data_IF_748973540070
#
_entry.id   IF_748973540070
#
_cell.length_a   1.000
_cell.length_b   1.000
_cell.length_c   1.000
_cell.angle_alpha   90.00
_cell.angle_beta   90.00
_cell.angle_gamma   90.00
#
_symmetry.space_group_name_H-M   'P 1'
#
loop_
_entity.id
_entity.type
_entity.pdbx_description
1 polymer ?
#
# COMPACT_ATOMS: atom_id res chain seq x y z
N UNK A 1 -10.86 31.88 46.81
CA UNK A 1 -9.99 30.92 46.33
C UNK A 1 -10.81 29.68 45.58
N UNK A 2 -11.70 29.71 45.55
CA UNK A 2 -12.31 28.24 45.17
C UNK A 2 -13.07 28.65 44.03
N UNK A 3 -13.13 30.01 43.29
CA UNK A 3 -13.17 30.64 42.08
C UNK A 3 -12.58 30.36 40.65
N UNK A 4 -11.41 30.58 41.06
CA UNK A 4 -9.96 30.94 40.55
C UNK A 4 -9.23 28.79 40.56
N UNK A 5 -9.74 28.15 41.57
CA UNK A 5 -9.15 26.75 41.04
C UNK A 5 -10.29 26.43 39.87
N UNK A 6 -11.49 26.30 40.18
CA UNK A 6 -12.44 25.94 39.46
C UNK A 6 -12.09 26.23 37.77
N UNK A 7 -12.23 27.65 37.33
CA UNK A 7 -11.37 28.10 36.13
C UNK A 7 -10.02 27.55 35.50
N UNK A 8 -8.95 26.71 36.36
CA UNK A 8 -8.26 26.84 36.18
C UNK A 8 -8.56 24.99 36.18
N UNK A 9 -9.07 24.80 36.18
CA UNK A 9 -9.72 23.07 36.61
C UNK A 9 -10.18 22.78 35.01
N UNK A 10 -11.55 23.46 34.64
CA UNK A 10 -11.82 23.93 33.30
C UNK A 10 -11.03 24.80 31.90
N UNK A 11 -10.10 24.62 32.40
CA UNK A 11 -9.66 25.33 30.75
C UNK A 11 -8.56 24.54 30.88
N UNK A 12 -7.60 23.39 31.64
CA UNK A 12 -7.21 22.73 32.22
C UNK A 12 -7.89 21.14 31.05
N UNK A 13 -9.18 20.68 31.49
CA UNK A 13 -9.91 19.71 31.13
C UNK A 13 -10.25 20.38 29.53
N UNK A 14 -10.21 21.59 29.12
CA UNK A 14 -10.44 21.92 27.67
C UNK A 14 -9.70 21.63 26.60
N UNK A 15 -7.99 22.20 27.84
CA UNK A 15 -6.59 21.60 27.19
C UNK A 15 -6.63 20.22 26.78
N UNK A 16 -6.97 19.38 27.51
CA UNK A 16 -6.90 17.96 27.66
C UNK A 16 -8.57 17.56 26.90
N UNK A 17 -9.72 18.12 26.40
CA UNK A 17 -10.65 17.52 25.50
C UNK A 17 -10.25 18.53 23.92
N UNK A 18 -9.12 19.20 23.88
CA UNK A 18 -8.63 19.61 22.18
C UNK A 18 -7.57 19.09 21.64
N UNK A 19 -6.85 17.91 22.39
CA UNK A 19 -6.02 17.26 21.53
C UNK A 19 -6.27 16.09 20.95
N UNK A 20 -7.22 15.65 20.86
CA UNK A 20 -7.81 14.58 20.41
C UNK A 20 -8.83 15.10 19.01
N UNK A 21 -8.00 15.94 18.17
CA UNK A 21 -8.51 15.97 16.76
C UNK A 21 -7.46 15.26 16.02
N UNK A 22 -7.42 13.82 16.19
CA UNK A 22 -6.39 13.19 15.23
C UNK A 22 -7.22 12.34 14.19
N UNK A 23 -6.95 12.89 13.20
CA UNK A 23 -7.52 11.97 11.63
C UNK A 23 -7.41 10.90 11.71
N UNK A 24 -8.67 9.81 10.95
CA UNK A 24 -9.22 9.11 11.48
C UNK A 24 -9.04 7.90 9.86
N UNK A 25 -7.84 8.42 9.23
CA UNK A 25 -7.39 7.59 8.15
C UNK A 25 -6.62 6.59 8.14
N UNK A 26 -7.15 5.29 7.55
CA UNK A 26 -6.64 4.17 7.48
C UNK A 26 -5.80 3.44 8.54
N UNK A 27 -6.26 3.79 9.85
CA UNK A 27 -5.65 3.06 11.00
C UNK A 27 -5.55 1.70 10.96
N UNK A 28 -6.55 0.98 10.53
CA UNK A 28 -6.80 -0.73 10.37
C UNK A 28 -5.74 -1.36 9.85
N UNK A 29 -5.10 -0.63 8.54
CA UNK A 29 -3.50 -1.26 8.54
C UNK A 29 -2.72 -1.11 9.69
N UNK A 30 -3.08 -0.74 10.66
CA UNK A 30 -2.03 -1.43 11.75
C UNK A 30 -2.45 -3.38 12.09
N UNK A 31 -3.28 -4.00 11.73
CA UNK A 31 -3.30 -4.86 11.28
C UNK A 31 -2.60 -5.89 11.31
N UNK A 32 -1.53 -5.36 10.32
CA UNK A 32 -0.19 -5.76 10.09
C UNK A 32 1.05 -6.23 10.74
N UNK A 33 0.50 -5.83 12.40
CA UNK A 33 1.48 -6.08 13.54
C UNK A 33 0.70 -6.78 14.49
N UNK A 34 -0.19 -7.62 14.03
CA UNK A 34 -0.85 -8.65 14.83
C UNK A 34 -0.50 -9.38 15.96
N UNK A 35 0.88 -10.22 14.99
CA UNK A 35 1.85 -11.48 15.49
C UNK A 35 2.25 -10.31 16.83
N UNK A 36 3.26 -8.85 17.07
CA UNK A 36 3.78 -8.43 18.09
C UNK A 36 2.50 -7.95 19.29
N UNK A 37 0.86 -8.04 18.78
CA UNK A 37 0.16 -7.85 19.72
C UNK A 37 -0.03 -8.91 20.39
N UNK A 38 0.70 -10.71 19.95
CA UNK A 38 0.07 -11.98 20.84
C UNK A 38 -0.63 -12.59 20.21
N UNK A 39 -1.33 -12.27 18.54
CA UNK A 39 -2.28 -12.63 17.93
C UNK A 39 -1.76 -13.30 16.69
N UNK A 40 -1.80 -14.59 17.04
CA UNK A 40 -1.02 -15.70 15.74
C UNK A 40 -2.18 -15.84 14.60
N UNK A 41 -3.79 -16.26 15.25
CA UNK A 41 -4.57 -16.57 14.21
C UNK A 41 -6.03 -15.86 14.65
N UNK A 42 -6.49 -15.02 13.83
CA UNK A 42 -8.28 -14.96 14.71
C UNK A 42 -8.99 -15.92 14.33
N UNK A 43 -9.25 -16.60 15.62
CA UNK A 43 -9.97 -17.93 15.98
C UNK A 43 -11.43 -17.19 16.63
N UNK A 44 -11.85 -16.35 17.16
CA UNK A 44 -12.48 -16.57 17.63
C UNK A 44 -13.40 -14.69 17.45
N UNK A 45 -14.92 -14.65 17.11
CA UNK A 45 -15.54 -13.44 17.17
C UNK A 45 -14.85 -11.90 17.93
N UNK A 46 -14.33 -12.49 19.18
CA UNK A 46 -13.54 -11.95 19.95
C UNK A 46 -12.39 -10.89 19.82
N UNK A 47 -11.83 -11.27 19.16
CA UNK A 47 -10.24 -11.26 18.97
C UNK A 47 -10.50 -9.87 17.90
N UNK A 48 -11.70 -9.61 17.14
CA UNK A 48 -12.48 -9.14 16.13
C UNK A 48 -12.37 -7.06 16.56
N UNK A 49 -13.09 -7.51 17.56
CA UNK A 49 -12.57 -5.97 18.59
C UNK A 49 -11.85 -5.45 19.10
N UNK A 50 -10.89 -6.69 19.42
CA UNK A 50 -9.31 -5.77 19.75
C UNK A 50 -8.51 -5.51 18.84
N UNK A 51 -8.83 -5.97 17.71
CA UNK A 51 -7.78 -5.48 16.71
C UNK A 51 -7.65 -4.14 16.41
N UNK A 52 -6.42 -3.34 16.30
CA UNK A 52 -6.68 -1.66 16.51
C UNK A 52 -6.80 -1.68 14.87
N UNK A 53 -7.53 -0.11 15.01
CA UNK A 53 -7.95 0.58 14.22
C UNK A 53 -9.26 0.15 13.17
N UNK A 54 -10.10 -0.63 13.50
CA UNK A 54 -11.09 -0.79 12.63
C UNK A 54 -12.16 -0.31 13.14
N UNK A 55 -13.18 0.01 12.40
CA UNK A 55 -14.33 0.44 12.57
C UNK A 55 -15.13 -0.32 12.76
N UNK A 56 -16.66 -0.23 13.46
CA UNK A 56 -17.40 -0.84 14.25
C UNK A 56 -18.00 -1.74 12.24
N UNK A 57 -18.18 -1.36 11.58
CA UNK A 57 -18.42 -1.96 10.16
C UNK A 57 -17.15 -3.17 9.49
N UNK A 58 -16.23 -2.69 9.97
CA UNK A 58 -14.97 -3.93 9.53
C UNK A 58 -15.07 -5.03 10.71
N UNK A 59 -15.50 -4.59 11.71
CA UNK A 59 -15.26 -5.70 12.81
C UNK A 59 -16.32 -6.47 12.62
N UNK A 60 -18.02 -5.94 12.10
CA UNK A 60 -18.73 -6.94 11.77
C UNK A 60 -18.08 -7.99 10.91
N UNK A 61 -17.49 -7.27 9.35
CA UNK A 61 -17.15 -8.35 8.27
C UNK A 61 -16.13 -9.34 8.93
N UNK A 62 -15.43 -9.10 10.10
CA UNK A 62 -14.09 -9.94 10.32
C UNK A 62 -14.78 -11.42 10.82
N UNK A 63 -15.71 -10.41 11.97
CA UNK A 63 -16.59 -11.39 13.01
C UNK A 63 -17.43 -12.76 11.91
N UNK A 64 -17.64 -12.00 10.61
CA UNK A 64 -18.37 -13.20 10.23
C UNK A 64 -17.23 -13.86 8.64
N UNK A 65 -16.09 -13.20 8.90
CA UNK A 65 -14.80 -13.33 7.83
C UNK A 65 -13.53 -14.38 8.49
N UNK A 66 -13.44 -14.84 9.76
CA UNK A 66 -12.39 -14.81 10.41
C UNK A 66 -11.00 -16.00 9.67
N UNK A 67 -11.69 -16.27 9.05
CA UNK A 67 -10.80 -16.58 8.20
C UNK A 67 -9.56 -15.99 7.38
N UNK A 68 -10.15 -15.33 6.65
CA UNK A 68 -9.91 -14.44 6.05
C UNK A 68 -9.42 -13.18 6.19
N UNK A 69 -9.11 -12.86 7.33
CA UNK A 69 -8.47 -11.40 8.28
C UNK A 69 -7.03 -12.00 8.26
N UNK A 70 -6.62 -13.09 8.48
CA UNK A 70 -4.96 -13.25 8.33
C UNK A 70 -4.68 -12.83 6.30
N UNK A 71 -5.44 -13.32 6.17
CA UNK A 71 -4.78 -12.59 4.31
C UNK A 71 -4.93 -11.36 4.38
N UNK A 72 -5.48 -10.31 4.88
CA UNK A 72 -5.80 -9.22 5.32
C UNK A 72 -4.89 -8.56 5.98
N UNK A 73 -4.41 -9.29 7.14
CA UNK A 73 -2.95 -8.80 7.55
C UNK A 73 -1.98 -8.83 6.71
N UNK A 74 -1.80 -10.40 5.97
CA UNK A 74 -0.62 -10.25 4.81
C UNK A 74 -0.52 -9.29 3.97
N UNK A 75 -2.04 -8.74 3.40
CA UNK A 75 -2.20 -7.57 2.41
C UNK A 75 -1.78 -6.14 2.57
N UNK A 76 -1.95 -6.01 4.50
CA UNK A 76 -1.66 -4.82 4.74
C UNK A 76 -0.27 -4.74 4.77
N UNK A 77 0.88 -5.77 5.50
CA UNK A 77 2.02 -6.01 5.53
C UNK A 77 2.51 -5.79 3.83
N UNK A 78 2.25 -6.29 2.86
CA UNK A 78 2.27 -6.36 1.65
C UNK A 78 2.69 -4.72 1.13
N UNK A 79 1.05 -3.87 1.15
CA UNK A 79 1.16 -2.46 1.10
C UNK A 79 2.11 -1.92 1.48
N UNK A 80 2.43 -2.19 2.81
CA UNK A 80 3.62 -1.08 3.57
C UNK A 80 5.01 -1.61 3.03
N UNK A 81 5.08 -2.88 2.85
CA UNK A 81 6.51 -2.87 2.43
C UNK A 81 6.64 -2.31 1.00
N UNK A 82 5.84 -2.59 0.33
CA UNK A 82 5.98 -2.08 -0.95
C UNK A 82 5.85 -0.72 -1.71
N UNK A 83 4.65 0.19 -0.70
CA UNK A 83 5.22 1.53 -0.32
C UNK A 83 6.50 2.15 0.07
N UNK A 84 6.99 1.25 1.28
CA UNK A 84 8.39 2.01 1.20
C UNK A 84 9.57 1.88 0.14
N UNK A 85 9.17 0.45 -0.51
CA UNK A 85 10.12 0.39 -1.33
C UNK A 85 10.18 1.20 -2.62
N UNK A 86 8.58 1.23 -3.39
CA UNK A 86 8.83 2.61 -4.31
C UNK A 86 9.05 3.65 -3.83
N UNK A 87 8.85 4.62 -2.35
CA UNK A 87 9.68 5.29 -2.16
C UNK A 87 10.71 5.56 -1.22
N UNK A 88 11.37 4.91 -1.56
CA UNK A 88 12.75 4.60 -0.41
C UNK A 88 13.80 5.71 -0.72
N UNK A 89 13.37 6.42 -1.97
CA UNK A 89 14.02 7.69 -2.42
C UNK A 89 13.66 8.80 -3.09
N UNK A 90 11.93 8.86 -2.00
CA UNK A 90 11.32 10.08 -2.44
C UNK A 90 11.48 10.61 -0.78
N UNK A 91 11.35 12.14 -0.80
CA UNK A 91 11.62 12.56 0.60
C UNK A 91 10.47 12.25 1.68
N UNK A 92 9.09 12.17 1.02
CA UNK A 92 8.59 11.12 1.73
C UNK A 92 8.86 9.70 1.28
N UNK A 93 8.98 8.60 2.48
CA UNK A 93 9.90 7.61 1.97
C UNK A 93 8.62 6.49 2.61
N UNK A 94 7.21 6.54 3.03
CA UNK A 94 6.26 5.63 3.72
C UNK A 94 6.63 5.20 4.59
N UNK A 95 7.87 5.47 5.38
CA UNK A 95 7.80 5.26 7.29
C UNK A 95 6.48 5.34 7.36
N UNK A 96 6.64 4.47 8.79
CA UNK A 96 5.71 3.90 9.52
C UNK A 96 5.92 5.11 10.61
N UNK A 97 5.06 5.85 11.44
CA UNK A 97 5.07 6.21 12.68
C UNK A 97 4.28 5.93 13.54
N UNK A 98 4.70 5.82 15.06
CA UNK A 98 3.87 5.39 16.57
C UNK A 98 2.47 5.57 16.42
N UNK A 99 1.51 4.64 16.47
CA UNK A 99 0.61 5.09 16.73
C UNK A 99 -0.72 4.95 15.60
N UNK A 100 -0.15 5.50 13.94
CA UNK A 100 -1.18 4.91 12.70
C UNK A 100 -0.08 4.87 11.98
N UNK A 101 -0.23 4.03 11.11
CA UNK A 101 0.57 2.93 9.90
C UNK A 101 1.84 4.31 8.99
N UNK A 102 0.64 5.34 8.99
CA UNK A 102 1.15 6.46 8.16
C UNK A 102 0.62 8.00 8.60
N UNK A 103 0.74 8.19 9.94
CA UNK A 103 0.55 9.61 10.67
C UNK A 103 -0.96 10.29 9.82
N UNK A 104 -0.36 11.53 9.69
CA UNK A 104 -1.62 12.40 9.71
C UNK A 104 -1.45 12.81 7.63
N UNK A 105 -0.01 11.89 6.85
CA UNK A 105 0.07 12.34 5.73
C UNK A 105 -1.59 11.70 4.78
N UNK A 106 -2.51 10.46 5.48
CA UNK A 106 -3.52 10.10 5.27
C UNK A 106 -5.15 11.28 5.22
N UNK A 107 -4.50 12.03 6.27
CA UNK A 107 -5.84 12.80 6.59
C UNK A 107 -5.24 13.96 5.55
N UNK A 108 -4.81 14.42 5.52
CA UNK A 108 -4.59 15.44 3.73
C UNK A 108 -4.69 14.98 2.21
N UNK A 109 -5.10 15.61 1.43
CA UNK A 109 -5.99 15.10 0.25
C UNK A 109 -4.74 14.69 -0.48
N UNK A 110 -3.60 14.34 -0.11
CA UNK A 110 -2.31 14.68 -0.81
C UNK A 110 -1.89 13.64 -1.98
N UNK A 111 -0.90 13.46 -2.85
CA UNK A 111 -0.80 12.50 -3.78
C UNK A 111 -0.07 11.07 -3.32
N UNK A 112 0.27 11.49 -1.93
CA UNK A 112 0.76 10.32 -1.37
C UNK A 112 -0.37 9.43 -0.80
N UNK A 113 -1.23 10.06 -0.01
CA UNK A 113 -2.38 9.62 0.11
C UNK A 113 -3.07 8.90 -0.61
N UNK A 114 -3.36 9.10 -1.74
CA UNK A 114 -3.76 8.25 -3.36
C UNK A 114 -3.17 7.36 -3.26
N UNK A 115 -1.49 7.14 -3.31
CA UNK A 115 -1.25 5.96 -3.50
C UNK A 115 -1.28 5.14 -2.40
N UNK A 116 -1.22 5.49 -1.15
CA UNK A 116 -1.32 4.66 -0.37
C UNK A 116 -2.97 4.13 -0.16
N UNK A 117 -3.67 4.61 -0.52
CA UNK A 117 -5.27 4.06 -0.45
C UNK A 117 -5.27 2.91 -1.70
N UNK A 118 -4.65 3.27 -2.61
CA UNK A 118 -4.71 2.43 -3.56
C UNK A 118 -3.89 1.09 -3.54
N UNK A 119 -2.49 1.12 -3.13
CA UNK A 119 -1.80 0.13 -2.71
C UNK A 119 -2.71 -0.51 -1.78
N UNK A 120 -3.19 -0.14 -0.67
CA UNK A 120 -3.83 -0.94 0.41
C UNK A 120 -5.09 -1.62 -0.32
N UNK A 121 -5.86 -1.21 -0.88
CA UNK A 121 -6.89 -1.40 -1.46
C UNK A 121 -6.21 -2.92 -2.44
N UNK A 122 -5.35 -2.77 -3.47
CA UNK A 122 -4.73 -3.78 -3.64
C UNK A 122 -3.90 -4.90 -3.34
N UNK A 123 -3.61 -4.53 -1.94
CA UNK A 123 -2.63 -5.55 -0.77
C UNK A 123 -3.62 -6.26 -0.57
N UNK A 124 -4.82 -5.84 -0.32
CA UNK A 124 -5.82 -7.03 0.54
C UNK A 124 -6.71 -7.83 -0.59
N UNK A 125 -6.76 -7.29 -1.94
CA UNK A 125 -7.43 -7.94 -3.08
C UNK A 125 -6.17 -9.43 -3.33
N UNK A 126 -4.98 -8.16 -3.70
CA UNK A 126 -4.03 -9.57 -4.08
C UNK A 126 -3.87 -10.55 -2.96
N UNK A 127 -3.84 -10.39 -1.41
CA UNK A 127 -3.34 -11.65 -0.72
C UNK A 127 -4.91 -12.13 -0.46
N UNK A 128 -5.77 -11.64 -0.44
CA UNK A 128 -7.12 -12.55 -0.31
C UNK A 128 -7.44 -13.42 -1.67
N UNK A 129 -7.42 -13.04 -2.78
CA UNK A 129 -6.55 -13.92 -3.99
C UNK A 129 -5.62 -14.80 -3.76
N UNK A 130 -5.03 -14.58 -3.63
CA UNK A 130 -3.92 -15.78 -3.27
C UNK A 130 -3.93 -16.53 -2.50
N UNK A 131 -4.73 -16.79 -0.68
CA UNK A 131 -5.09 -17.09 -0.32
C UNK A 131 -6.33 -18.62 -0.62
N UNK A 132 -7.23 -17.82 -1.85
CA UNK A 132 -8.08 -18.21 -2.69
C UNK A 132 -7.28 -19.79 -3.49
N UNK A 133 -6.26 -19.31 -3.96
CA UNK A 133 -6.10 -19.58 -5.44
C UNK A 133 -4.84 -20.42 -4.55
N UNK A 134 -4.19 -20.94 -3.42
CA UNK A 134 -3.47 -21.37 -2.70
C UNK A 134 -4.40 -22.49 -2.27
N UNK A 135 -5.62 -22.15 -1.60
CA UNK A 135 -6.42 -23.52 -1.00
C UNK A 135 -6.64 -22.89 0.15
N UNK A 136 -5.94 -21.64 0.82
CA UNK A 136 -5.77 -21.55 2.52
C UNK A 136 -6.90 -21.76 2.53
N UNK A 137 -8.49 -20.49 2.03
CA UNK A 137 -9.55 -20.29 2.37
C UNK A 137 -10.23 -21.08 1.75
N UNK A 138 -11.22 -21.56 2.93
CA UNK A 138 -12.18 -22.95 2.60
C UNK A 138 -13.30 -22.36 1.64
N UNK A 139 -14.15 -20.52 2.06
CA UNK A 139 -15.40 -20.21 1.25
C UNK A 139 -14.91 -19.70 -0.43
N UNK A 140 -13.63 -20.13 -0.81
CA UNK A 140 -13.23 -19.28 -2.49
C UNK A 140 -12.13 -20.79 -3.21
N UNK A 141 -12.09 -20.26 -3.88
CA UNK A 141 -11.08 -20.93 -4.78
C UNK A 141 -10.35 -20.56 -6.37
N UNK A 142 -9.89 -21.33 -6.89
CA UNK A 142 -9.24 -20.91 -8.25
C UNK A 142 -11.03 -20.30 -9.35
N UNK A 143 -10.80 -19.47 -10.15
CA UNK A 143 -11.51 -19.25 -10.98
C UNK A 143 -12.17 -20.21 -11.86
N UNK A 144 -13.04 -20.47 -12.36
CA UNK A 144 -13.53 -21.76 -13.21
C UNK A 144 -14.20 -21.14 -14.48
N UNK A 145 -14.78 -19.91 -14.52
CA UNK A 145 -15.14 -19.37 -15.71
C UNK A 145 -14.23 -19.08 -16.53
N UNK A 146 -13.15 -19.18 -16.50
CA UNK A 146 -12.39 -19.50 -17.96
C UNK A 146 -12.02 -20.85 -17.52
N UNK A 147 -12.08 -21.57 -19.15
CA UNK A 147 -12.32 -23.17 -19.56
C UNK A 147 -12.23 -23.26 -20.93
N UNK A 148 -12.01 -24.53 -21.21
CA UNK A 148 -12.42 -25.32 -22.67
C UNK A 148 -11.05 -25.43 -23.50
N UNK A 149 -11.07 -25.64 -24.98
CA UNK A 149 -10.29 -26.09 -25.77
C UNK A 149 -10.70 -24.58 -26.38
N UNK A 150 -9.13 -23.96 -26.70
CA UNK A 150 -9.20 -22.42 -27.80
C UNK A 150 -8.48 -23.02 -28.82
N UNK A 151 -8.82 -22.72 -29.88
CA UNK A 151 -8.48 -22.84 -31.22
C UNK A 151 -7.00 -22.27 -31.02
N UNK A 152 -6.42 -21.84 -30.11
CA UNK A 152 -4.76 -21.16 -30.65
C UNK A 152 -4.01 -22.55 -29.87
N UNK A 153 -3.99 -23.64 -29.87
CA UNK A 153 -3.51 -24.71 -29.43
C UNK A 153 -3.14 -24.89 -27.94
N UNK A 154 -4.18 -24.61 -26.90
CA UNK A 154 -3.95 -24.29 -25.82
C UNK A 154 -5.00 -24.92 -24.79
N UNK A 155 -4.46 -25.35 -23.68
CA UNK A 155 -6.03 -25.87 -22.82
C UNK A 155 -5.86 -25.36 -21.52
N UNK A 156 -6.86 -24.54 -21.05
CA UNK A 156 -7.22 -24.06 -19.68
C UNK A 156 -6.85 -25.39 -18.52
N UNK A 157 -6.17 -25.01 -17.71
CA UNK A 157 -5.83 -25.73 -17.02
C UNK A 157 -5.36 -25.35 -15.62
N UNK A 158 -4.99 -25.83 -14.57
CA UNK A 158 -4.83 -25.28 -13.39
C UNK A 158 -5.77 -24.53 -12.65
N UNK A 159 -4.77 -23.26 -11.86
CA UNK A 159 -5.62 -22.66 -10.55
C UNK A 159 -5.09 -21.64 -11.69
N UNK A 160 -6.56 -21.01 -12.31
CA UNK A 160 -6.27 -19.39 -12.80
C UNK A 160 -6.47 -18.52 -11.02
N UNK A 161 -5.96 -17.69 -10.99
CA UNK A 161 -6.45 -16.65 -9.70
C UNK A 161 -7.89 -15.95 -9.27
N UNK A 162 -8.43 -16.51 -8.92
CA UNK A 162 -9.70 -15.67 -8.65
C UNK A 162 -10.23 -14.07 -8.39
N UNK A 163 -9.60 -13.00 -9.01
CA UNK A 163 -8.95 -11.72 -8.62
C UNK A 163 -10.29 -11.31 -8.52
N UNK A 164 -11.76 -11.55 -9.12
CA UNK A 164 -12.94 -11.04 -9.13
C UNK A 164 -13.54 -11.14 -7.52
N UNK A 165 -13.38 -12.11 -6.60
CA UNK A 165 -13.63 -12.33 -5.35
C UNK A 165 -12.47 -11.47 -4.29
N UNK A 166 -11.19 -11.56 -4.63
CA UNK A 166 -10.74 -10.52 -3.90
C UNK A 166 -10.94 -9.05 -3.91
N UNK A 167 -11.11 -8.83 -5.31
CA UNK A 167 -11.72 -7.14 -5.05
C UNK A 167 -12.77 -7.15 -4.66
N UNK A 168 -13.70 -7.82 -4.49
CA UNK A 168 -15.18 -7.34 -4.04
C UNK A 168 -15.11 -8.23 -2.55
N UNK A 169 -14.00 -8.51 -1.73
CA UNK A 169 -13.83 -8.63 -0.54
C UNK A 169 -12.96 -7.55 0.03
N UNK A 170 -12.18 -6.88 -0.57
CA UNK A 170 -11.34 -5.39 -0.43
C UNK A 170 -12.08 -4.77 -0.53
N UNK A 171 -12.91 -4.27 -1.32
CA UNK A 171 -13.82 -3.36 -2.16
C UNK A 171 -15.19 -3.12 -0.72
N UNK A 172 -15.29 -4.63 -0.13
CA UNK A 172 -16.01 -4.27 1.22
C UNK A 172 -15.66 -4.30 2.59
N UNK A 173 -14.11 -4.03 2.44
CA UNK A 173 -13.87 -4.64 3.66
C UNK A 173 -12.86 -2.77 3.77
N UNK A 174 -12.31 -2.34 3.04
CA UNK A 174 -11.19 -1.49 2.69
C UNK A 174 -12.22 0.11 2.61
N UNK A 175 -13.82 -0.18 1.56
CA UNK A 175 -14.45 0.87 1.46
C UNK A 175 -15.16 1.10 2.82
N UNK A 176 -15.09 0.37 3.88
CA UNK A 176 -16.12 0.52 4.95
C UNK A 176 -15.50 1.38 5.99
N UNK A 177 -14.17 1.72 6.21
CA UNK A 177 -13.62 2.72 6.53
C UNK A 177 -13.95 4.24 5.88
N UNK A 178 -14.73 4.57 4.79
CA UNK A 178 -14.83 5.92 4.09
C UNK A 178 -16.30 6.29 4.35
N UNK A 179 -16.87 5.07 4.54
CA UNK A 179 -18.57 5.01 4.77
C UNK A 179 -18.92 6.04 6.65
N UNK A 180 -17.80 5.89 7.39
CA UNK A 180 -18.19 6.25 8.98
C UNK A 180 -17.16 7.34 9.01
N UNK A 181 -15.91 7.81 7.97
CA UNK A 181 -15.13 8.70 8.47
C UNK A 181 -15.59 10.45 8.71
N UNK A 182 -15.08 10.92 9.79
CA UNK A 182 -15.58 12.14 9.75
C UNK A 182 -15.11 13.52 8.67
N UNK A 183 -14.92 12.19 7.65
CA UNK A 183 -13.62 13.04 6.52
C UNK A 183 -15.00 14.27 5.51
N UNK A 184 -14.65 14.90 4.71
CA UNK A 184 -15.44 15.64 3.63
C UNK A 184 -15.98 14.42 3.08
N UNK A 185 -17.51 14.94 2.08
CA UNK A 185 -17.19 14.12 1.08
C UNK A 185 -16.50 14.53 0.08
N UNK A 186 -15.98 15.23 -0.51
CA UNK A 186 -14.92 15.15 -1.56
C UNK A 186 -13.96 14.09 -1.11
N UNK A 187 -12.89 14.05 0.50
CA UNK A 187 -11.98 13.13 0.48
C UNK A 187 -12.54 12.10 0.01
N UNK A 188 -14.00 11.94 0.75
CA UNK A 188 -14.45 10.06 1.03
C UNK A 188 -14.44 9.67 -0.59
N UNK A 189 -14.93 10.40 -1.88
CA UNK A 189 -15.14 10.23 -3.45
C UNK A 189 -13.30 10.20 -3.54
N UNK A 190 -12.82 11.10 -3.04
CA UNK A 190 -11.09 10.78 -3.41
C UNK A 190 -10.30 9.23 -3.19
N UNK A 191 -10.76 8.91 -1.94
CA UNK A 191 -10.07 7.26 -1.56
C UNK A 191 -11.49 6.83 -1.50
N UNK A 192 -12.47 6.13 -2.39
CA UNK A 192 -13.03 5.75 -2.92
C UNK A 192 -12.50 5.05 -4.41
N UNK A 193 -12.04 6.42 -5.04
CA UNK A 193 -11.77 6.39 -6.20
C UNK A 193 -10.03 5.49 -6.40
N UNK A 194 -9.14 6.07 -5.57
CA UNK A 194 -8.43 5.48 -5.25
C UNK A 194 -7.76 3.93 -5.29
N UNK A 195 -8.99 3.64 -4.01
CA UNK A 195 -8.95 2.43 -3.83
C UNK A 195 -9.41 1.02 -4.82
N UNK A 196 -10.51 1.82 -5.45
CA UNK A 196 -11.06 0.91 -6.99
C UNK A 196 -9.23 1.00 -8.03
N UNK A 197 -9.09 2.31 -8.04
CA UNK A 197 -8.10 2.47 -8.71
C UNK A 197 -6.67 1.11 -8.54
N UNK A 198 -6.39 0.83 -6.97
CA UNK A 198 -5.54 -0.22 -6.62
C UNK A 198 -6.20 -1.25 -7.11
N UNK A 199 -7.57 -1.72 -6.97
CA UNK A 199 -8.08 -3.26 -7.12
C UNK A 199 -8.22 -3.31 -9.10
N UNK A 200 -8.17 -2.39 -9.36
CA UNK A 200 -8.50 -2.16 -10.91
C UNK A 200 -6.99 -2.17 -11.56
N UNK A 201 -5.97 -2.08 -11.24
CA UNK A 201 -4.33 -2.45 -11.49
C UNK A 201 -4.15 -3.83 -11.53
N UNK A 202 -4.68 -4.37 -10.39
CA UNK A 202 -4.74 -6.36 -10.47
C UNK A 202 -5.06 -6.63 -11.36
N UNK A 203 -6.64 -6.71 -11.67
CA UNK A 203 -7.39 -6.68 -12.94
C UNK A 203 -6.90 -6.51 -14.47
N UNK A 204 -6.16 -5.46 -14.61
CA UNK A 204 -5.40 -4.79 -15.92
C UNK A 204 -4.16 -5.71 -15.99
N UNK A 205 -3.67 -6.08 -15.00
CA UNK A 205 -2.55 -6.44 -15.27
C UNK A 205 -2.87 -8.08 -15.16
N UNK A 206 -3.67 -8.41 -15.09
CA UNK A 206 -3.59 -10.37 -15.41
C UNK A 206 -2.71 -10.76 -16.30
N UNK A 207 -1.60 -11.69 -16.29
CA UNK A 207 -1.14 -12.63 -17.44
C UNK A 207 -1.86 -14.11 -17.56
N UNK A 208 -1.49 -14.15 -18.62
CA UNK A 208 -1.70 -15.53 -19.38
C UNK A 208 -0.40 -16.53 -18.82
N UNK A 209 -0.01 -17.42 -17.71
CA UNK A 209 0.92 -18.35 -17.85
C UNK A 209 0.36 -19.34 -18.35
N UNK A 210 1.80 -20.14 -18.98
CA UNK A 210 1.68 -21.21 -19.77
C UNK A 210 2.68 -22.89 -19.30
N UNK A 211 2.31 -23.65 -18.80
CA UNK A 211 3.42 -24.94 -19.09
C UNK A 211 2.98 -25.92 -19.90
N UNK A 212 4.78 -25.70 -20.74
CA UNK A 212 4.69 -26.81 -21.54
C UNK A 212 4.68 -27.96 -21.73
N UNK A 213 4.17 -28.72 -22.45
CA UNK A 213 4.21 -30.72 -21.73
C UNK A 213 4.87 -31.78 -22.69
N UNK A 214 4.95 -31.11 -23.75
CA UNK A 214 5.99 -31.83 -25.14
C UNK A 214 7.54 -32.26 -25.17
N UNK A 215 7.46 -33.26 -25.76
CA UNK A 215 9.19 -34.02 -25.75
C UNK A 215 10.03 -32.99 -25.66
N UNK A 216 11.44 -33.51 -24.51
CA UNK A 216 12.33 -32.76 -24.25
C UNK A 216 12.10 -31.21 -23.97
N UNK A 217 10.98 -30.83 -23.58
CA UNK A 217 10.29 -29.36 -23.21
C UNK A 217 9.61 -28.25 -23.98
N UNK A 218 9.76 -28.96 -25.22
CA UNK A 218 8.31 -28.61 -26.41
C UNK A 218 6.98 -28.33 -26.30
N UNK A 219 6.74 -27.19 -26.65
CA UNK A 219 5.42 -26.36 -26.34
C UNK A 219 4.54 -26.65 -27.38
N UNK A 220 4.44 -27.56 -27.85
CA UNK A 220 3.06 -28.65 -28.87
C UNK A 220 2.31 -28.66 -28.29
N UNK A 221 2.02 -29.18 -27.12
CA UNK A 221 1.55 -29.15 -26.05
C UNK A 221 1.62 -28.26 -24.64
N UNK A 222 0.69 -26.83 -24.59
CA UNK A 222 0.34 -26.23 -23.06
C UNK A 222 -0.57 -26.17 -22.83
N UNK A 223 -0.43 -25.99 -21.39
CA UNK A 223 -1.39 -25.71 -20.30
C UNK A 223 -1.38 -24.43 -19.38
N UNK A 224 -2.49 -23.33 -19.73
CA UNK A 224 -2.33 -22.17 -19.43
C UNK A 224 -3.71 -22.15 -18.37
N UNK A 225 -3.30 -20.95 -17.76
CA UNK A 225 -3.97 -20.36 -16.34
C UNK A 225 -3.75 -18.63 -16.55
N UNK A 226 -4.72 -18.06 -15.68
CA UNK A 226 -4.69 -16.79 -15.45
C UNK A 226 -4.19 -16.34 -14.02
N UNK A 227 -2.92 -15.54 -14.17
CA UNK A 227 -2.31 -15.30 -12.81
C UNK A 227 -1.99 -14.02 -12.68
N UNK A 228 -2.32 -13.57 -11.06
CA UNK A 228 -1.93 -11.74 -10.77
C UNK A 228 -0.79 -12.12 -11.04
N UNK A 229 0.29 -10.62 -11.07
CA UNK A 229 1.18 -10.35 -11.27
C UNK A 229 1.95 -9.85 -9.88
N UNK A 230 3.10 -10.19 -9.72
CA UNK A 230 3.98 -9.48 -8.39
C UNK A 230 2.90 -8.76 -8.17
N UNK A 231 3.49 -8.54 -6.64
CA UNK A 231 2.60 -7.33 -5.80
C UNK A 231 4.05 -5.96 -5.84
N UNK A 232 5.23 -6.59 -6.37
CA UNK A 232 6.17 -5.27 -6.84
C UNK A 232 5.45 -5.30 -8.05
N UNK A 233 5.31 -5.64 -8.93
CA UNK A 233 4.83 -5.41 -10.68
C UNK A 233 3.52 -4.55 -10.65
N UNK A 234 2.71 -4.91 -9.68
CA UNK A 234 1.54 -3.77 -8.94
C UNK A 234 1.84 -2.77 -8.49
N UNK A 235 2.96 -2.49 -7.52
CA UNK A 235 3.47 -1.32 -6.94
C UNK A 235 4.31 -0.29 -8.01
N UNK A 236 4.82 -0.96 -8.87
CA UNK A 236 5.45 -0.37 -10.02
C UNK A 236 4.10 0.45 -10.87
N UNK A 237 3.40 -0.28 -11.20
CA UNK A 237 2.30 0.26 -12.23
C UNK A 237 1.83 1.42 -11.52
N UNK A 238 1.65 0.97 -10.22
CA UNK A 238 0.77 2.48 -9.05
C UNK A 238 1.65 3.32 -8.81
N UNK A 239 2.77 3.58 -8.91
CA UNK A 239 3.89 4.02 -9.02
C UNK A 239 4.12 5.34 -9.86
N UNK A 240 3.99 4.62 -11.35
CA UNK A 240 4.05 5.34 -12.35
C UNK A 240 2.62 6.32 -12.51
N UNK A 241 1.26 5.76 -12.10
CA UNK A 241 0.05 5.98 -11.77
C UNK A 241 0.55 7.18 -10.91
N UNK A 242 1.22 6.99 -9.82
CA UNK A 242 1.65 8.15 -8.89
C UNK A 242 1.98 9.38 -9.59
N UNK A 243 2.74 8.92 -10.26
CA UNK A 243 4.03 10.55 -10.92
C UNK A 243 2.99 11.12 -11.82
N UNK A 244 1.68 10.84 -12.47
CA UNK A 244 0.94 11.01 -13.48
C UNK A 244 -0.40 11.35 -13.00
N UNK A 245 -0.46 11.40 -11.42
CA UNK A 245 -2.08 11.22 -10.84
C UNK A 245 -2.49 12.79 -10.81
N UNK A 246 -3.69 13.04 -10.86
CA UNK A 246 -4.50 14.72 -11.64
C UNK A 246 -5.11 15.15 -9.82
N UNK A 247 -4.53 16.21 -10.22
CA UNK A 247 -5.27 17.25 -9.18
C UNK A 247 -6.82 17.21 -9.13
N UNK A 248 -7.59 16.81 -8.61
CA UNK A 248 -8.86 17.09 -8.94
C UNK A 248 -10.00 18.06 -7.77
N UNK A 249 -10.83 18.50 -8.38
CA UNK A 249 -11.70 19.47 -7.25
C UNK A 249 -13.47 18.56 -7.47
N UNK A 250 -14.40 19.34 -6.64
CA UNK A 250 -15.33 18.57 -6.29
C UNK A 250 -16.50 19.81 -7.13
N UNK A 251 -17.34 19.33 -7.96
CA UNK A 251 -18.28 19.83 -8.54
C UNK A 251 -19.78 18.91 -8.58
N UNK A 252 -20.79 19.69 -7.97
CA UNK A 252 -21.77 19.41 -8.02
C UNK A 252 -22.55 19.50 -9.71
N UNK A 253 -22.74 18.32 -10.14
CA UNK A 253 -23.19 17.96 -11.50
C UNK A 253 -24.68 18.21 -11.12
N UNK A 254 -25.72 18.68 -11.80
CA UNK A 254 -27.14 18.18 -11.18
C UNK A 254 -26.79 17.90 -9.61
N UNK A 255 -27.77 16.73 -9.39
CA UNK A 255 -28.08 16.21 -7.91
C UNK A 255 -26.65 15.59 -7.39
N UNK A 256 -25.39 14.97 -8.49
CA UNK A 256 -24.71 14.26 -8.05
C UNK A 256 -23.13 15.40 -7.43
N UNK A 257 -22.66 15.13 -6.79
CA UNK A 257 -21.06 15.87 -6.73
C UNK A 257 -20.07 14.69 -7.12
N UNK A 258 -19.02 15.73 -7.93
CA UNK A 258 -18.69 14.49 -9.08
C UNK A 258 -17.16 15.24 -9.28
N UNK A 259 -15.99 14.33 -8.75
CA UNK A 259 -14.31 14.20 -8.99
C UNK A 259 -14.32 15.38 -10.59
N UNK A 260 -13.49 16.35 -10.55
CA UNK A 260 -13.56 16.83 -12.18
C UNK A 260 -11.83 17.33 -11.70
N UNK A 261 -11.17 17.43 -13.20
CA UNK A 261 -9.86 18.09 -13.23
C UNK A 261 -9.93 19.30 -12.51
N UNK A 262 -9.28 20.06 -11.34
CA UNK A 262 -8.77 21.09 -11.21
C UNK A 262 -8.32 21.92 -12.60
N UNK A 263 -7.34 21.62 -13.05
CA UNK A 263 -7.45 22.46 -14.63
C UNK A 263 -7.68 21.55 -15.69
N UNK A 264 -8.92 22.54 -16.28
CA UNK A 264 -10.02 21.95 -17.36
C UNK A 264 -9.35 21.42 -18.72
N UNK A 265 -7.86 22.06 -18.97
CA UNK A 265 -7.11 21.44 -19.60
C UNK A 265 -6.64 20.56 -19.79
N UNK A 266 -6.39 19.55 -18.59
CA UNK A 266 -6.01 17.98 -18.86
C UNK A 266 -7.49 17.28 -19.10
N UNK A 267 -7.13 16.25 -19.64
CA UNK A 267 -7.60 15.21 -19.74
C UNK A 267 -8.68 14.48 -18.35
N UNK A 268 -10.14 14.29 -18.45
CA UNK A 268 -11.12 13.90 -17.29
C UNK A 268 -9.83 12.09 -17.13
N UNK A 269 -9.67 12.28 -15.94
CA UNK A 269 -9.06 10.60 -14.86
C UNK A 269 -10.15 9.55 -15.69
N UNK A 270 -9.43 8.50 -15.58
CA UNK A 270 -10.12 7.55 -16.01
C UNK A 270 -10.29 6.66 -14.21
N UNK A 271 -10.94 5.55 -14.30
CA UNK A 271 -10.88 4.67 -13.22
C UNK A 271 -9.77 3.65 -12.50
N UNK A 272 -8.79 4.09 -13.80
CA UNK A 272 -7.92 3.54 -13.57
C UNK A 272 -6.63 4.28 -12.97
N UNK A 273 -6.65 5.73 -12.71
CA UNK A 273 -6.07 6.84 -13.03
C UNK A 273 -6.11 6.92 -11.03
N UNK A 274 -5.11 7.63 -10.81
CA UNK A 274 -5.17 8.22 -9.04
C UNK A 274 -5.52 9.87 -9.18
N UNK A 275 -6.20 10.15 -7.89
CA UNK A 275 -6.77 11.60 -7.68
C UNK A 275 -6.23 12.23 -6.38
N UNK A 276 -6.06 13.65 -6.42
CA UNK A 276 -5.70 14.05 -5.34
C UNK A 276 -6.06 15.56 -5.24
N UNK A 277 -6.67 15.71 -4.17
CA UNK A 277 -7.40 17.31 -3.66
C UNK A 277 -6.46 18.21 -3.34
N UNK A 278 -5.59 17.97 -3.14
CA UNK A 278 -4.27 19.25 -2.39
C UNK A 278 -3.05 18.96 -2.49
N UNK A 279 -1.59 20.21 -2.67
CA UNK A 279 -0.35 19.77 -2.90
C UNK A 279 0.23 19.29 -2.14
N UNK A 280 1.13 18.49 -2.22
CA UNK A 280 1.65 17.51 -1.18
C UNK A 280 2.42 18.70 -0.11
N UNK A 281 2.75 18.40 1.42
CA UNK A 281 3.55 19.44 1.80
C UNK A 281 5.21 19.74 1.56
N UNK A 282 5.79 20.19 2.12
CA UNK A 282 7.13 19.81 2.18
C UNK A 282 7.71 18.96 2.95
N UNK A 283 8.01 17.96 2.65
CA UNK A 283 8.88 16.71 3.50
C UNK A 283 9.90 17.31 3.55
N UNK A 284 10.55 18.40 3.74
CA UNK A 284 12.12 18.65 3.93
C UNK A 284 12.41 18.71 5.60
N UNK A 285 11.37 19.19 6.11
CA UNK A 285 11.41 19.41 7.81
C UNK A 285 10.73 18.34 8.63
N UNK A 286 11.18 18.32 9.60
CA UNK A 286 10.00 17.30 10.68
C UNK A 286 8.57 18.21 10.92
N UNK A 287 7.78 17.73 10.42
CA UNK A 287 6.84 18.03 10.86
C UNK A 287 5.38 17.41 11.70
N UNK A 288 4.90 18.01 12.74
CA UNK A 288 3.49 17.24 13.74
C UNK A 288 2.73 16.46 12.24
N UNK A 289 2.82 17.05 11.45
CA UNK A 289 1.56 16.54 10.08
C UNK A 289 2.07 14.99 9.38
N UNK A 290 3.65 14.46 10.27
CA UNK A 290 3.84 12.97 9.65
C UNK A 290 4.83 13.38 8.67
N UNK A 291 5.70 14.08 8.18
CA UNK A 291 6.76 14.02 7.66
C UNK A 291 7.86 14.21 8.99
N UNK A 292 9.19 12.93 9.06
CA UNK A 292 10.15 12.90 9.57
C UNK A 292 11.05 13.68 9.02
N UNK A 293 11.03 14.61 7.99
CA UNK A 293 12.07 15.14 6.99
C UNK A 293 13.40 14.48 6.94
N UNK A 294 14.35 14.72 6.05
CA UNK A 294 14.88 14.41 5.48
C UNK A 294 16.63 14.46 6.10
N UNK A 295 16.61 15.04 7.54
CA UNK A 295 17.91 14.88 7.72
C UNK A 295 18.56 13.66 8.13
N UNK A 296 19.74 13.44 7.89
CA UNK A 296 20.64 12.16 8.39
C UNK A 296 20.34 11.12 7.05
N UNK A 297 19.63 10.98 6.26
CA UNK A 297 18.70 10.11 5.28
C UNK A 297 20.11 10.62 4.24
N UNK A 298 20.41 8.80 3.94
CA UNK A 298 20.93 8.60 2.48
C UNK A 298 20.77 9.33 1.28
N UNK A 299 21.78 9.97 0.42
CA UNK A 299 21.21 10.72 -1.14
C UNK A 299 22.53 10.22 -1.70
N UNK A 300 22.10 10.35 -3.27
CA UNK A 300 23.67 10.25 -4.56
C UNK A 300 23.61 11.30 -4.66
N UNK A 301 25.15 11.55 -4.53
CA UNK A 301 25.64 12.66 -4.91
C UNK A 301 26.10 13.06 -6.47
N UNK A 302 25.48 11.70 -7.49
CA UNK A 302 26.48 12.21 -8.70
C UNK A 302 24.79 11.62 -9.22
N UNK A 303 23.52 11.52 -9.17
CA UNK A 303 22.51 11.56 -9.25
C UNK A 303 21.69 13.28 -9.44
N UNK A 304 21.68 13.56 -10.27
CA UNK A 304 20.86 14.89 -10.33
C UNK A 304 19.15 14.85 -10.53
N UNK A 305 18.53 13.48 -9.83
CA UNK A 305 16.86 12.87 -9.79
C UNK A 305 16.64 13.06 -8.42
N UNK A 306 15.70 12.72 -8.04
CA UNK A 306 15.30 12.96 -6.50
C UNK A 306 15.99 12.27 -5.37
N UNK A 307 16.37 11.10 -5.91
CA UNK A 307 17.36 10.86 -5.23
C UNK A 307 19.06 11.22 -4.70
N UNK A 308 18.95 12.51 -5.67
CA UNK A 308 20.33 13.04 -5.56
C UNK A 308 20.41 14.03 -4.49
N UNK A 309 21.40 14.29 -3.79
CA UNK A 309 21.98 14.86 -2.87
C UNK A 309 21.34 16.12 -2.97
N UNK A 310 21.60 17.22 -4.05
CA UNK A 310 20.47 18.42 -3.90
C UNK A 310 19.12 18.30 -3.75
N UNK A 311 18.13 17.88 -4.29
CA UNK A 311 16.67 17.55 -4.17
C UNK A 311 16.49 16.63 -2.97
N UNK A 312 17.37 15.81 -2.11
CA UNK A 312 17.09 14.89 -1.10
C UNK A 312 17.10 15.78 0.12
N UNK A 313 18.00 16.76 -0.02
CA UNK A 313 18.55 17.03 1.38
C UNK A 313 18.47 18.82 1.28
N UNK A 314 17.38 19.62 0.72
CA UNK A 314 16.71 20.35 0.56
C UNK A 314 17.57 21.64 0.37
N UNK A 315 18.69 21.44 -0.40
CA UNK A 315 19.42 22.99 -0.54
C UNK A 315 20.56 22.49 0.69
N UNK A 316 20.46 21.83 1.70
CA UNK A 316 21.20 21.76 3.12
C UNK A 316 22.64 21.22 3.22
N UNK A 317 22.98 20.71 1.96
CA UNK A 317 24.05 19.72 1.85
C UNK A 317 23.94 18.61 2.40
N UNK A 318 25.25 18.02 2.43
CA UNK A 318 25.41 16.76 2.76
C UNK A 318 26.60 16.55 3.29
N UNK A 319 26.62 15.39 4.68
CA UNK A 319 27.74 14.94 5.17
C UNK A 319 28.71 13.48 4.40
N UNK A 320 29.65 13.77 3.91
CA UNK A 320 30.48 12.19 3.47
C UNK A 320 31.48 11.57 4.59
N UNK A 321 30.93 10.26 4.68
CA UNK A 321 31.58 9.59 5.69
C UNK A 321 31.92 8.57 4.52
N UNK A 322 33.30 7.48 5.26
CA UNK A 322 33.60 6.17 4.78
C UNK A 322 32.85 5.22 5.65
N UNK A 323 32.11 4.21 4.75
CA UNK A 323 31.64 2.88 5.39
C UNK A 323 32.34 1.68 4.95
N UNK A 324 32.44 0.58 5.95
CA UNK A 324 32.75 -0.54 4.91
C UNK A 324 31.92 -1.59 4.93
N UNK A 325 31.54 -1.67 3.55
CA UNK A 325 30.36 -2.70 3.21
C UNK A 325 30.66 -4.23 3.40
N UNK A 326 30.03 -5.22 4.09
CA UNK A 326 30.44 -6.45 3.90
C UNK A 326 29.41 -7.21 2.83
N UNK A 327 29.81 -7.59 1.42
CA UNK A 327 29.61 -8.52 0.71
C UNK A 327 29.77 -9.65 0.12
N UNK A 328 28.65 -10.33 -0.34
CA UNK A 328 29.51 -11.94 -0.93
C UNK A 328 29.81 -12.03 -2.30
N UNK A 329 30.96 -12.01 -2.01
CA UNK A 329 32.07 -12.32 -3.58
C UNK A 329 32.29 -13.42 -3.90
N UNK A 330 33.13 -13.49 -5.02
CA UNK A 330 34.08 -14.61 -5.67
C UNK A 330 33.11 -16.10 -5.51
N UNK A 331 31.71 -16.53 -5.45
CA UNK A 331 30.71 -17.25 -5.30
C UNK A 331 30.87 -18.42 -6.57
N UNK A 332 31.13 -19.20 -5.64
CA UNK A 332 31.21 -20.83 -6.26
C UNK A 332 29.89 -21.80 -6.22
N UNK A 333 29.62 -21.50 -7.09
CA UNK A 333 28.57 -22.95 -7.29
C UNK A 333 29.16 -24.39 -7.05
N UNK A 334 29.18 -25.29 -6.53
CA UNK A 334 29.27 -26.75 -5.95
C UNK A 334 28.29 -27.13 -6.25
N UNK A 335 28.47 -28.60 -7.38
CA UNK A 335 27.83 -29.51 -7.67
C UNK A 335 27.36 -30.30 -7.03
N UNK A 336 25.94 -30.58 -6.52
CA UNK A 336 25.77 -31.01 -4.94
C UNK A 336 25.08 -29.71 -4.54
N UNK A 337 24.34 -28.64 -5.14
CA UNK A 337 23.30 -27.84 -5.53
C UNK A 337 22.93 -26.60 -3.65
N UNK A 338 24.58 -26.25 -3.39
CA UNK A 338 24.59 -24.87 -2.92
C UNK A 338 25.82 -23.83 -3.61
N UNK A 339 25.47 -22.51 -3.23
CA UNK A 339 26.32 -21.69 -3.75
C UNK A 339 27.65 -21.31 -2.72
N UNK A 340 28.65 -21.72 -2.79
CA UNK A 340 29.65 -20.99 -1.54
C UNK A 340 30.58 -20.13 -1.77
N UNK A 341 30.08 -18.75 -1.35
CA UNK A 341 30.77 -17.29 -1.62
C UNK A 341 31.64 -16.89 -0.29
N UNK A 342 32.54 -16.10 -0.35
CA UNK A 342 33.18 -15.58 0.89
C UNK A 342 32.64 -14.30 1.02
N UNK A 343 33.24 -14.01 2.25
CA UNK A 343 32.95 -12.36 2.44
C UNK A 343 34.18 -11.37 2.03
N UNK A 344 33.77 -10.40 1.03
CA UNK A 344 34.46 -9.33 0.59
C UNK A 344 34.41 -8.33 1.56
N UNK A 345 35.33 -7.65 1.81
CA UNK A 345 34.92 -6.06 2.60
C UNK A 345 34.97 -5.04 1.84
N UNK A 346 34.59 -4.02 1.14
CA UNK A 346 34.13 -3.08 0.46
C UNK A 346 34.03 -1.36 1.39
N UNK A 347 34.76 -0.66 0.86
CA UNK A 347 34.91 0.42 1.57
C UNK A 347 34.30 1.17 0.73
N UNK A 348 32.98 2.32 1.21
CA UNK A 348 32.13 2.80 0.12
C UNK A 348 32.03 4.12 0.82
N UNK A 349 31.99 5.06 -0.02
CA UNK A 349 31.48 6.66 0.28
C UNK A 349 29.99 6.62 -0.05
N UNK A 350 29.96 7.07 2.03
CA UNK A 350 28.11 7.15 2.05
C UNK A 350 27.98 8.65 2.04
N UNK A 351 26.84 9.27 1.39
CA UNK A 351 26.73 10.78 1.88
C UNK A 351 25.29 10.60 2.43
N UNK A 352 25.06 11.38 3.12
CA UNK A 352 23.88 11.69 4.20
C UNK A 352 23.10 13.34 4.27
N UNK A 353 21.98 13.59 4.57
CA UNK A 353 21.65 15.39 4.69
C UNK A 353 22.50 15.64 5.54
N UNK A 354 22.35 16.75 5.95
CA UNK A 354 22.63 17.52 7.24
C UNK A 354 21.13 18.06 8.00
#
# INVERSE_FOLDING_TARGET
MQTTIIYVILTSLCFLHTCVVCGQASRWLAIFNMQALGISTIKSPDNCEELPGLVNKQIQICKRNLEVMDSVSIGANLAIQECQTQFANRRWNCSTVDGSVFGHVLDNGTREAAFVNAISAAGVAHAVTRGCSSGELEKCGCDRTVGGNQADGFVWAGCSDNVAYGVQFSQTFVDAQEKKARATLERRLMNLHNNEAGRRTIEDNMRMECKCHGVSGSCEMKTCWKSMPTFGDIGHVLKEKFDGATEVQSLKIGSRQQLVPRNADFKPHTSSDLVYLVPSPDFCEEDLKGSLGTHGRRCNKTSKAIDGCELMCCGRGFNTHIEEVIERCSCKFHWCCYVKCRNCHRTVEVHTCK
#
